data_IF_985615468106
#
_entry.id   IF_985615468106
#
_cell.length_a   1.000
_cell.length_b   1.000
_cell.length_c   1.000
_cell.angle_alpha   90.00
_cell.angle_beta   90.00
_cell.angle_gamma   90.00
#
_symmetry.space_group_name_H-M   'P 1'
#
loop_
_entity.id
_entity.type
_entity.pdbx_description
1 polymer ?
#
# COMPACT_ATOMS: atom_id res chain seq x y z
N UNK A 1 -2.77 10.40 -13.82
CA UNK A 1 -3.23 11.51 -15.24
C UNK A 1 -2.39 13.06 -14.94
N UNK A 2 -2.62 13.71 -13.57
CA UNK A 2 -1.95 15.14 -13.62
C UNK A 2 -0.50 14.68 -13.31
N UNK A 3 0.45 13.63 -13.29
CA UNK A 3 2.10 13.45 -13.45
C UNK A 3 2.02 12.56 -14.94
N UNK A 4 1.19 12.62 -15.39
CA UNK A 4 1.80 11.78 -17.04
C UNK A 4 1.52 10.51 -16.86
N UNK A 5 1.16 9.57 -15.39
CA UNK A 5 1.72 8.68 -15.72
C UNK A 5 -0.31 7.85 -16.04
N UNK A 6 -0.19 6.65 -17.00
CA UNK A 6 -1.11 5.81 -17.69
C UNK A 6 -1.47 4.40 -17.06
N UNK A 7 -2.65 4.20 -17.07
CA UNK A 7 -2.69 2.70 -16.98
C UNK A 7 -2.03 2.06 -17.63
N UNK A 8 -1.35 0.57 -17.30
CA UNK A 8 -0.78 -0.18 -17.71
C UNK A 8 0.91 0.28 -18.02
N UNK A 9 1.33 1.45 -17.77
CA UNK A 9 2.33 1.71 -17.63
C UNK A 9 3.26 0.47 -16.79
N UNK A 10 4.33 0.45 -17.24
CA UNK A 10 5.48 -0.57 -16.40
C UNK A 10 6.68 0.47 -15.98
N UNK A 11 6.95 0.48 -14.72
CA UNK A 11 8.19 0.96 -14.47
C UNK A 11 9.67 0.23 -14.65
N UNK A 12 10.68 0.62 -15.52
CA UNK A 12 11.26 -0.17 -15.68
C UNK A 12 12.65 0.27 -14.29
N UNK A 13 12.66 1.49 -14.75
CA UNK A 13 14.09 2.08 -13.73
C UNK A 13 12.91 3.55 -12.66
N UNK A 14 13.93 3.56 -12.04
CA UNK A 14 13.65 4.30 -10.81
C UNK A 14 15.02 5.39 -10.66
N UNK A 15 14.87 6.91 -10.62
CA UNK A 15 15.72 7.43 -10.00
C UNK A 15 15.21 8.85 -9.33
N UNK A 16 16.01 8.70 -7.72
CA UNK A 16 15.54 9.48 -6.70
C UNK A 16 16.57 10.37 -6.60
N UNK A 17 16.31 11.65 -6.87
CA UNK A 17 17.28 13.11 -6.41
C UNK A 17 16.54 13.98 -5.88
N UNK A 18 17.52 14.78 -4.87
CA UNK A 18 16.98 15.92 -4.08
C UNK A 18 16.90 17.24 -5.25
N UNK A 19 16.21 18.21 -4.62
CA UNK A 19 15.70 19.46 -5.56
C UNK A 19 16.60 19.94 -5.59
N UNK A 20 17.25 20.37 -6.97
CA UNK A 20 18.81 21.18 -7.53
C UNK A 20 20.21 20.17 -7.66
N UNK A 21 20.09 18.81 -6.93
CA UNK A 21 20.67 17.91 -6.99
C UNK A 21 21.36 17.73 -9.09
N UNK A 22 22.97 17.59 -9.00
CA UNK A 22 23.46 17.36 -10.30
C UNK A 22 22.75 15.73 -10.53
N UNK A 23 22.26 15.18 -11.39
CA UNK A 23 21.27 14.02 -11.45
C UNK A 23 22.37 13.63 -12.55
N UNK A 24 22.73 12.08 -12.44
CA UNK A 24 23.92 11.48 -13.44
C UNK A 24 23.47 10.05 -14.22
N UNK A 25 23.52 9.51 -15.00
CA UNK A 25 23.53 8.44 -15.32
C UNK A 25 23.35 7.07 -15.02
N UNK A 26 24.11 7.22 -13.53
CA UNK A 26 24.27 5.87 -13.00
C UNK A 26 23.34 6.11 -11.61
N UNK A 27 22.45 7.04 -11.52
CA UNK A 27 21.49 6.78 -10.57
C UNK A 27 19.94 6.17 -10.86
N UNK A 28 19.94 5.23 -11.77
CA UNK A 28 18.98 4.67 -12.34
C UNK A 28 19.03 3.34 -11.32
N UNK A 29 17.86 2.81 -10.74
CA UNK A 29 17.79 1.66 -10.05
C UNK A 29 16.66 1.30 -10.52
N UNK A 30 16.73 -0.30 -10.86
CA UNK A 30 16.18 -1.34 -11.61
C UNK A 30 14.33 -1.26 -10.89
N UNK A 31 13.59 -1.14 -11.65
CA UNK A 31 12.05 -1.11 -10.79
C UNK A 31 11.93 -3.22 -11.19
N UNK A 32 12.09 -3.79 -10.05
CA UNK A 32 11.43 -5.11 -10.42
C UNK A 32 9.64 -5.81 -10.00
N UNK A 33 9.28 -4.66 -9.25
CA UNK A 33 7.58 -4.80 -8.72
C UNK A 33 7.50 -3.89 -8.41
N UNK A 34 6.09 -3.89 -8.54
CA UNK A 34 4.82 -2.86 -7.83
C UNK A 34 5.52 -2.38 -6.32
N UNK A 35 5.71 -3.30 -5.68
CA UNK A 35 6.08 -2.95 -4.28
C UNK A 35 7.27 -2.53 -4.00
N UNK A 36 8.72 -2.71 -4.84
CA UNK A 36 9.86 -2.21 -5.09
C UNK A 36 9.44 -0.63 -5.73
N UNK A 37 8.47 -0.29 -6.99
CA UNK A 37 8.36 0.93 -7.18
C UNK A 37 7.45 1.70 -5.54
N UNK A 38 6.95 1.09 -5.14
CA UNK A 38 6.00 2.25 -3.86
C UNK A 38 7.14 2.63 -2.85
N UNK A 39 8.13 1.28 -2.25
CA UNK A 39 9.36 1.57 -1.53
C UNK A 39 9.95 2.61 -1.85
N UNK A 40 10.40 2.56 -3.23
CA UNK A 40 11.30 4.48 -3.83
C UNK A 40 10.14 5.19 -3.82
N UNK A 41 8.98 5.57 -4.17
CA UNK A 41 7.99 6.92 -3.74
C UNK A 41 8.06 6.83 -2.46
N UNK A 42 7.82 6.25 -1.22
CA UNK A 42 7.20 6.43 -0.32
C UNK A 42 8.47 6.52 0.38
N UNK A 43 10.04 6.16 0.00
CA UNK A 43 11.09 6.55 0.79
C UNK A 43 11.60 8.10 -0.06
N UNK A 44 11.39 8.38 -1.03
CA UNK A 44 11.73 9.88 -1.77
C UNK A 44 10.72 10.49 -1.19
N UNK A 45 9.32 10.26 -1.17
CA UNK A 45 8.37 11.67 -0.54
C UNK A 45 8.80 11.61 1.07
N UNK A 46 9.60 10.91 1.76
CA UNK A 46 9.74 10.96 3.65
C UNK A 46 10.95 11.61 3.50
N UNK A 47 11.89 11.87 2.36
CA UNK A 47 13.70 12.36 2.47
C UNK A 47 12.84 13.77 1.94
N UNK A 48 11.97 14.29 1.34
CA UNK A 48 11.56 15.45 0.30
C UNK A 48 12.16 15.34 -0.80
N UNK A 49 12.55 14.22 -1.79
CA UNK A 49 13.08 14.16 -2.86
C UNK A 49 12.42 13.89 -3.91
N UNK A 50 13.04 14.47 -5.18
CA UNK A 50 11.63 14.04 -6.26
C UNK A 50 12.34 12.95 -7.13
N UNK A 51 11.40 12.38 -7.89
CA UNK A 51 11.36 10.99 -8.53
C UNK A 51 11.56 10.93 -10.18
N UNK A 52 12.13 10.48 -10.67
CA UNK A 52 11.91 10.46 -12.14
C UNK A 52 11.81 8.91 -12.33
N UNK A 53 10.90 8.44 -13.23
CA UNK A 53 10.29 6.88 -13.79
C UNK A 53 10.55 7.25 -15.08
N UNK A 54 11.14 5.81 -15.71
CA UNK A 54 11.84 5.43 -17.28
C UNK A 54 10.09 4.33 -16.63
N UNK A 55 9.34 4.51 -18.00
CA UNK A 55 7.98 3.59 -18.08
C UNK A 55 7.84 2.92 -19.52
N UNK A 56 8.15 1.71 -19.90
CA UNK A 56 7.30 1.47 -20.69
C UNK A 56 5.88 0.91 -20.97
N UNK A 57 5.21 1.53 -22.15
CA UNK A 57 4.00 1.59 -22.21
C UNK A 57 3.48 0.73 -22.97
N UNK A 58 2.29 0.12 -22.98
CA UNK A 58 1.49 -0.90 -23.64
C UNK A 58 1.77 -1.63 -24.90
N UNK A 59 1.94 -0.42 -25.72
CA UNK A 59 2.11 -0.12 -27.05
C UNK A 59 3.62 -0.16 -27.81
N UNK A 60 4.41 0.00 -26.40
CA UNK A 60 6.04 -0.21 -26.77
C UNK A 60 6.62 1.10 -26.89
N UNK A 61 7.10 1.28 -26.18
CA UNK A 61 7.47 2.95 -26.18
C UNK A 61 7.95 3.59 -24.70
N UNK A 62 9.25 4.01 -24.49
CA UNK A 62 9.84 4.14 -23.30
C UNK A 62 9.47 5.89 -23.13
N UNK A 63 9.22 6.22 -22.42
CA UNK A 63 8.76 7.80 -21.40
C UNK A 63 9.84 8.05 -20.44
N UNK A 64 9.52 8.91 -20.16
CA UNK A 64 10.47 9.59 -18.69
C UNK A 64 9.32 10.27 -17.77
N UNK A 65 9.18 10.08 -16.79
CA UNK A 65 7.77 10.47 -15.77
C UNK A 65 8.41 11.59 -14.93
N UNK A 66 8.56 12.61 -14.49
CA UNK A 66 9.04 13.32 -12.97
C UNK A 66 7.85 13.44 -12.59
N UNK A 67 8.23 13.18 -10.71
CA UNK A 67 7.46 13.18 -10.16
C UNK A 67 7.90 14.39 -8.85
N UNK A 68 7.20 15.36 -8.91
CA UNK A 68 7.73 16.23 -7.95
C UNK A 68 7.35 16.02 -6.90
N UNK A 69 7.57 14.97 -5.85
CA UNK A 69 7.55 14.48 -4.37
C UNK A 69 7.98 15.18 -3.09
N UNK A 70 9.01 16.26 -3.88
CA UNK A 70 9.25 17.16 -2.52
C UNK A 70 8.50 18.33 -2.55
N UNK A 71 7.72 18.17 -3.00
CA UNK A 71 6.13 19.12 -2.97
C UNK A 71 4.82 18.79 -1.84
N UNK A 72 5.08 17.37 -1.48
CA UNK A 72 4.11 16.84 -0.75
C UNK A 72 4.61 17.28 0.57
N UNK A 73 3.27 17.25 1.56
CA UNK A 73 3.65 17.86 2.95
C UNK A 73 4.45 16.62 3.87
N UNK A 74 5.51 16.19 4.61
CA UNK A 74 5.91 15.81 5.21
C UNK A 74 4.40 14.51 5.99
N UNK A 75 3.58 14.83 6.07
CA UNK A 75 1.82 14.46 6.93
C UNK A 75 1.61 13.50 5.98
N UNK A 76 1.38 14.15 4.51
CA UNK A 76 0.81 13.13 3.58
C UNK A 76 1.57 11.76 2.91
N UNK A 77 2.44 11.50 3.47
CA UNK A 77 3.44 9.92 3.28
C UNK A 77 2.97 8.83 3.86
N UNK A 78 1.12 9.12 3.70
CA UNK A 78 0.77 8.23 4.70
C UNK A 78 -0.32 6.99 3.18
N UNK A 79 -1.15 6.03 3.38
CA UNK A 79 -1.60 5.11 2.73
C UNK A 79 -2.63 5.90 1.45
N UNK A 80 -2.25 7.66 1.70
CA UNK A 80 -2.96 8.14 0.88
C UNK A 80 -1.61 8.63 -0.34
N UNK A 81 -0.52 8.63 0.21
CA UNK A 81 0.00 9.19 -0.95
C UNK A 81 -0.04 8.36 -2.49
N UNK A 82 0.14 6.88 -2.81
CA UNK A 82 -0.34 6.55 -3.73
C UNK A 82 -1.11 7.09 -4.35
N UNK A 83 -2.33 7.09 -3.81
CA UNK A 83 -3.55 7.57 -4.67
C UNK A 83 -3.22 8.64 -5.46
N UNK A 84 -2.72 10.18 -4.56
CA UNK A 84 -2.18 11.03 -5.02
C UNK A 84 -1.37 11.25 -6.21
N UNK A 85 -0.50 10.59 -6.10
CA UNK A 85 0.55 10.64 -7.13
C UNK A 85 0.01 9.47 -7.86
N UNK A 86 -1.24 8.76 -8.39
CA UNK A 86 -2.14 8.33 -9.15
C UNK A 86 -1.25 6.44 -9.66
N UNK A 87 -0.06 6.42 -8.44
CA UNK A 87 0.25 4.65 -8.33
C UNK A 87 -0.85 4.02 -7.34
N UNK A 88 -2.32 3.30 -8.53
CA UNK A 88 -2.50 2.72 -8.09
C UNK A 88 -2.56 1.37 -7.47
N UNK A 89 -3.97 0.28 -7.70
CA UNK A 89 -3.54 -1.57 -7.65
C UNK A 89 -2.86 -1.41 -8.88
N UNK A 90 -2.28 -2.87 -8.93
CA UNK A 90 -1.79 -3.95 -10.19
C UNK A 90 -2.68 -3.43 -11.25
N UNK A 91 -1.87 -3.16 -12.08
CA UNK A 91 -2.91 -3.25 -13.60
C UNK A 91 -3.55 -4.28 -14.09
N UNK A 92 -4.81 -4.34 -14.14
CA UNK A 92 -5.59 -5.46 -14.37
C UNK A 92 -6.64 -4.40 -15.67
N UNK A 93 -7.26 -5.74 -16.60
CA UNK A 93 -7.90 -5.28 -17.62
C UNK A 93 -9.35 -4.65 -17.11
N UNK A 94 -10.13 -4.30 -17.79
CA UNK A 94 -11.44 -4.18 -17.25
C UNK A 94 -12.41 -5.21 -17.57
N UNK A 95 -12.19 -5.95 -17.19
CA UNK A 95 -12.77 -7.61 -17.62
C UNK A 95 -13.81 -7.71 -16.02
N UNK A 96 -15.22 -8.16 -17.28
CA UNK A 96 -16.34 -8.63 -16.02
C UNK A 96 -15.62 -10.32 -15.34
N UNK A 97 -15.77 -10.77 -14.03
CA UNK A 97 -15.52 -12.11 -13.76
C UNK A 97 -16.37 -12.45 -13.38
N UNK A 98 -16.92 -13.57 -12.37
CA UNK A 98 -18.03 -14.42 -11.57
C UNK A 98 -19.14 -13.05 -12.06
N UNK A 99 -20.47 -13.44 -12.08
CA UNK A 99 -21.74 -12.90 -12.19
C UNK A 99 -22.76 -13.49 -10.85
N UNK A 100 -23.04 -12.79 -10.31
CA UNK A 100 -23.73 -13.26 -9.00
C UNK A 100 -25.25 -13.31 -9.49
N UNK A 101 -25.73 -14.10 -9.32
CA UNK A 101 -26.91 -14.41 -9.58
C UNK A 101 -27.89 -13.26 -9.15
N UNK A 102 -28.96 -12.60 -9.51
CA UNK A 102 -29.88 -11.67 -9.01
C UNK A 102 -29.53 -10.64 -8.83
N UNK A 103 -28.24 -10.07 -9.08
CA UNK A 103 -27.31 -8.98 -9.30
C UNK A 103 -27.75 -7.93 -10.18
N UNK A 104 -27.24 -6.85 -10.35
CA UNK A 104 -27.41 -5.37 -11.42
C UNK A 104 -26.55 -6.65 -12.67
N UNK A 105 -25.82 -6.92 -12.50
CA UNK A 105 -25.09 -7.06 -13.50
C UNK A 105 -25.49 -8.55 -14.50
N UNK A 106 -26.22 -9.00 -13.62
CA UNK A 106 -27.24 -10.49 -14.01
C UNK A 106 -28.12 -9.74 -15.24
N UNK A 107 -29.16 -8.92 -14.70
CA UNK A 107 -30.16 -8.02 -14.88
C UNK A 107 -29.86 -7.44 -16.37
N UNK A 108 -28.54 -6.67 -16.61
CA UNK A 108 -28.35 -5.98 -17.47
C UNK A 108 -27.70 -6.68 -18.52
N UNK A 109 -27.58 -8.57 -18.32
CA UNK A 109 -27.40 -9.07 -19.35
C UNK A 109 -25.81 -9.11 -19.59
N UNK A 110 -25.25 -8.86 -18.42
CA UNK A 110 -23.65 -9.22 -18.40
C UNK A 110 -22.91 -10.60 -18.29
N UNK A 111 -22.24 -10.61 -19.15
CA UNK A 111 -21.37 -12.37 -18.49
C UNK A 111 -19.75 -12.08 -18.48
N UNK A 112 -19.62 -13.10 -17.81
CA UNK A 112 -17.75 -13.28 -17.19
C UNK A 112 -17.32 -12.91 -18.95
N UNK A 113 -15.99 -12.58 -18.60
CA UNK A 113 -15.44 -12.37 -20.18
C UNK A 113 -15.53 -10.96 -20.84
N UNK A 114 -16.62 -10.79 -19.89
CA UNK A 114 -16.95 -8.95 -21.17
C UNK A 114 -15.87 -8.18 -20.94
N UNK A 115 -15.44 -7.65 -21.60
CA UNK A 115 -14.60 -6.28 -21.16
C UNK A 115 -14.97 -5.11 -21.90
N UNK A 116 -14.86 -3.96 -20.69
CA UNK A 116 -15.86 -2.98 -20.37
C UNK A 116 -14.74 -2.24 -21.41
N UNK A 117 -15.35 -1.60 -22.24
CA UNK A 117 -14.58 -0.21 -22.82
C UNK A 117 -14.49 1.23 -22.76
N UNK A 118 -16.19 1.45 -22.21
CA UNK A 118 -16.95 2.90 -22.09
C UNK A 118 -17.90 2.98 -21.13
N UNK A 119 -17.75 3.93 -20.06
CA UNK A 119 -19.31 4.01 -19.48
C UNK A 119 -19.47 5.53 -19.56
N UNK A 120 -20.91 5.39 -20.28
CA UNK A 120 -21.34 7.07 -20.61
C UNK A 120 -20.08 7.82 -21.53
N UNK A 121 -20.07 7.19 -22.38
CA UNK A 121 -19.25 7.77 -23.58
C UNK A 121 -17.70 8.03 -23.07
N UNK A 122 -17.24 7.71 -21.51
CA UNK A 122 -16.10 7.76 -21.20
C UNK A 122 -15.54 6.89 -20.90
N UNK A 123 -13.77 6.14 -22.02
CA UNK A 123 -13.04 5.17 -21.52
C UNK A 123 -12.71 4.42 -20.64
N UNK A 124 -12.75 3.94 -20.37
CA UNK A 124 -12.61 2.62 -19.25
C UNK A 124 -10.88 2.18 -19.66
N UNK A 125 -10.16 2.69 -18.49
CA UNK A 125 -8.74 1.93 -19.25
C UNK A 125 -8.15 1.45 -18.20
N UNK A 126 -8.64 0.80 -17.16
CA UNK A 126 -8.41 -0.63 -16.19
C UNK A 126 -9.61 -0.85 -15.11
N UNK A 127 -9.44 -2.23 -14.63
CA UNK A 127 -10.20 -2.55 -13.61
C UNK A 127 -10.57 -1.96 -12.31
N UNK A 128 -9.83 -0.96 -11.91
CA UNK A 128 -10.23 0.43 -10.71
C UNK A 128 -10.94 0.96 -11.12
N UNK A 129 -10.41 2.12 -12.30
CA UNK A 129 -11.58 2.74 -13.20
C UNK A 129 -13.27 2.19 -13.52
N UNK A 130 -13.03 1.04 -13.57
CA UNK A 130 -14.27 -0.13 -13.87
C UNK A 130 -14.25 0.52 -12.71
N UNK A 131 -13.94 -0.12 -11.12
CA UNK A 131 -14.63 0.00 -9.70
C UNK A 131 -15.33 1.29 -9.58
N UNK A 132 -14.52 2.57 -9.77
CA UNK A 132 -14.69 3.58 -9.48
C UNK A 132 -16.32 4.10 -10.30
N UNK A 133 -16.27 4.04 -11.03
CA UNK A 133 -17.40 4.48 -12.12
C UNK A 133 -18.45 3.29 -11.65
N UNK A 134 -18.61 2.39 -11.21
CA UNK A 134 -20.00 1.73 -10.55
C UNK A 134 -20.25 2.06 -9.56
N UNK A 135 -18.85 2.55 -8.64
CA UNK A 135 -19.59 2.79 -7.20
C UNK A 135 -19.61 4.53 -7.48
N UNK A 136 -19.55 5.26 -8.24
CA UNK A 136 -19.67 6.70 -8.39
C UNK A 136 -21.48 7.08 -9.04
N UNK A 137 -21.76 5.71 -9.35
CA UNK A 137 -23.17 5.71 -10.02
C UNK A 137 -24.13 5.88 -9.00
N UNK A 138 -24.32 6.25 -7.55
CA UNK A 138 -25.03 6.11 -6.50
C UNK A 138 -25.65 7.66 -6.48
N UNK A 139 -26.31 7.93 -7.06
CA UNK A 139 -26.49 9.57 -6.65
C UNK A 139 -27.69 9.42 -5.61
N UNK A 140 -28.28 11.08 -4.98
CA UNK A 140 -28.86 10.89 -4.31
C UNK A 140 -30.49 10.43 -4.05
N UNK A 141 -31.11 9.91 -5.25
CA UNK A 141 -32.23 9.97 -5.88
C UNK A 141 -31.82 8.16 -6.16
N UNK A 142 -31.24 7.08 -6.24
CA UNK A 142 -30.79 6.14 -6.36
C UNK A 142 -29.43 6.14 -7.58
N UNK A 143 -29.74 4.96 -7.97
CA UNK A 143 -28.56 4.63 -9.15
C UNK A 143 -28.82 4.94 -10.50
N UNK A 144 -27.84 6.05 -10.90
CA UNK A 144 -27.87 6.02 -12.31
C UNK A 144 -28.09 4.79 -12.94
N UNK A 145 -28.72 5.32 -13.88
CA UNK A 145 -28.71 4.29 -15.42
C UNK A 145 -27.46 4.42 -15.92
N UNK A 146 -26.49 3.40 -16.53
CA UNK A 146 -25.37 3.82 -17.13
C UNK A 146 -25.11 3.15 -18.29
N UNK A 147 -24.66 3.68 -19.45
CA UNK A 147 -24.60 3.39 -20.96
C UNK A 147 -23.50 2.47 -20.63
N UNK A 148 -23.09 1.26 -21.26
CA UNK A 148 -21.94 0.57 -21.23
C UNK A 148 -21.55 0.01 -22.47
N UNK A 149 -20.44 0.47 -23.15
CA UNK A 149 -19.87 -0.65 -24.32
C UNK A 149 -18.82 -1.48 -23.94
N UNK A 150 -18.84 -2.94 -24.61
CA UNK A 150 -18.34 -3.92 -23.99
C UNK A 150 -18.34 -4.48 -25.24
N UNK A 151 -16.93 -5.44 -25.51
CA UNK A 151 -16.60 -6.33 -26.16
C UNK A 151 -16.61 -7.65 -25.54
N UNK A 152 -17.39 -8.34 -26.29
CA UNK A 152 -17.77 -9.82 -25.83
C UNK A 152 -17.39 -10.97 -27.00
N UNK A 153 -16.05 -11.67 -26.73
CA UNK A 153 -15.28 -11.44 -28.01
C UNK A 153 -14.74 -11.17 -28.88
N UNK A 154 -15.20 -11.19 -30.14
CA UNK A 154 -15.17 -10.18 -31.21
C UNK A 154 -16.46 -9.18 -31.38
N UNK A 155 -17.68 -9.07 -30.70
CA UNK A 155 -18.62 -8.54 -30.53
C UNK A 155 -18.46 -6.73 -30.12
N UNK A 156 -18.77 -5.82 -30.11
CA UNK A 156 -18.99 -5.04 -30.11
C UNK A 156 -20.33 -4.74 -29.65
N UNK A 157 -21.12 -4.67 -28.52
CA UNK A 157 -22.10 -4.20 -27.85
C UNK A 157 -22.47 -2.78 -26.96
N UNK A 158 -23.63 -2.90 -27.23
CA UNK A 158 -23.74 -1.20 -26.21
C UNK A 158 -25.21 -1.58 -24.78
N UNK A 159 -24.60 -1.73 -23.70
CA UNK A 159 -26.22 -2.37 -22.47
C UNK A 159 -26.36 -1.42 -21.60
N UNK A 160 -27.63 -1.47 -21.04
CA UNK A 160 -28.11 -0.13 -20.65
C UNK A 160 -27.94 -1.38 -19.10
N UNK A 161 -26.98 -0.45 -17.98
CA UNK A 161 -26.27 -1.25 -16.31
C UNK A 161 -26.81 0.05 -15.35
N UNK A 162 -28.14 -0.65 -14.41
CA UNK A 162 -28.43 -0.23 -13.61
C UNK A 162 -27.70 -0.63 -12.10
N UNK A 163 -26.88 -0.11 -11.51
CA UNK A 163 -26.21 -0.82 -10.39
C UNK A 163 -27.29 -0.66 -9.35
N UNK A 164 -26.94 -1.31 -8.23
CA UNK A 164 -27.66 -1.21 -6.69
C UNK A 164 -27.09 0.01 -6.10
N UNK A 165 -27.81 0.64 -5.12
CA UNK A 165 -27.19 1.92 -4.35
C UNK A 165 -26.78 0.65 -3.04
N UNK A 166 -25.94 0.54 -2.29
CA UNK A 166 -25.41 -0.14 -1.22
C UNK A 166 -24.68 1.33 -0.23
N UNK A 167 -25.35 0.89 1.20
CA UNK A 167 -25.31 1.73 2.21
C UNK A 167 -24.64 1.00 3.39
N UNK A 168 -22.73 1.47 2.81
CA UNK A 168 -22.31 0.51 4.22
C UNK A 168 -21.25 1.34 4.65
N UNK A 169 -21.54 1.82 5.98
CA UNK A 169 -20.30 2.54 7.17
C UNK A 169 -20.58 4.00 6.73
N UNK A 170 -21.97 4.40 6.47
CA UNK A 170 -22.42 5.77 6.40
C UNK A 170 -21.95 6.07 4.83
N UNK A 171 -21.32 5.65 3.79
CA UNK A 171 -21.17 5.91 2.81
C UNK A 171 -22.06 5.03 1.54
N UNK A 172 -22.67 5.76 0.87
CA UNK A 172 -22.96 5.41 -0.60
C UNK A 172 -22.80 5.39 -1.67
N UNK A 173 -23.03 4.16 -2.16
CA UNK A 173 -22.13 3.82 -3.48
C UNK A 173 -23.26 2.52 -4.47
N UNK A 174 -22.38 2.94 -5.77
CA UNK A 174 -22.96 1.42 -6.93
C UNK A 174 -22.73 0.41 -6.62
N UNK A 175 -23.02 -0.40 -6.91
CA UNK A 175 -23.00 -2.24 -6.19
C UNK A 175 -22.87 -3.04 -7.95
N UNK A 176 -23.02 -3.84 -8.57
CA UNK A 176 -23.27 -4.41 -9.95
C UNK A 176 -23.23 -6.03 -9.53
N UNK A 177 -22.83 -6.66 -8.04
CA UNK A 177 -22.72 -7.83 -8.11
C UNK A 177 -22.26 -8.67 -8.95
N UNK A 178 -20.69 -8.76 -9.29
CA UNK A 178 -19.85 -8.75 -10.70
C UNK A 178 -18.22 -8.48 -9.99
N UNK A 179 -17.51 -9.47 -10.12
CA UNK A 179 -16.18 -9.27 -9.93
C UNK A 179 -16.02 -8.55 -11.13
N UNK A 180 -14.67 -7.48 -10.86
CA UNK A 180 -13.97 -7.03 -11.78
C UNK A 180 -12.64 -6.66 -11.35
N UNK A 181 -12.04 -7.09 -13.10
CA UNK A 181 -10.86 -7.31 -12.82
C UNK A 181 -10.34 -8.73 -13.28
N UNK A 182 -9.39 -8.84 -14.76
CA UNK A 182 -8.93 -10.02 -15.05
C UNK A 182 -7.80 -10.02 -14.57
N UNK A 183 -6.91 -11.66 -14.53
CA UNK A 183 -5.77 -11.97 -13.41
C UNK A 183 -4.90 -10.63 -13.43
N UNK A 184 -4.29 -10.76 -12.30
CA UNK A 184 -2.89 -9.72 -12.04
C UNK A 184 -1.66 -10.62 -13.11
N UNK A 185 -0.87 -10.40 -13.93
CA UNK A 185 0.11 -10.50 -14.40
C UNK A 185 1.08 -10.79 -13.20
N UNK A 186 1.27 -11.97 -12.69
CA UNK A 186 2.45 -11.73 -11.63
C UNK A 186 4.18 -12.19 -12.24
N UNK A 187 4.75 -11.44 -12.21
CA UNK A 187 6.27 -11.93 -12.40
C UNK A 187 6.68 -12.83 -11.33
N UNK A 188 7.02 -13.49 -11.62
CA UNK A 188 8.24 -14.74 -10.59
C UNK A 188 9.41 -14.48 -10.61
N UNK A 189 10.21 -13.06 -9.95
CA UNK A 189 11.50 -12.86 -10.30
C UNK A 189 12.38 -13.99 -9.77
N UNK A 190 13.09 -14.73 -10.16
CA UNK A 190 13.77 -15.79 -9.94
C UNK A 190 15.70 -14.99 -9.58
N UNK A 191 16.25 -15.21 -8.46
CA UNK A 191 17.43 -14.23 -7.98
C UNK A 191 17.84 -15.47 -8.16
N UNK A 192 19.58 -15.39 -8.09
CA UNK A 192 20.63 -16.28 -7.60
C UNK A 192 20.87 -16.33 -6.38
N UNK A 193 21.38 -17.46 -6.11
CA UNK A 193 21.36 -17.60 -4.05
C UNK A 193 22.37 -16.67 -3.75
N UNK A 194 23.41 -15.48 -4.17
CA UNK A 194 24.03 -14.83 -3.75
C UNK A 194 23.84 -13.93 -4.16
N UNK A 195 23.33 -13.15 -5.72
CA UNK A 195 22.16 -11.78 -5.29
C UNK A 195 21.20 -11.97 -4.67
N UNK A 196 19.80 -13.09 -4.36
CA UNK A 196 19.11 -12.90 -3.39
C UNK A 196 19.53 -12.88 -2.41
N UNK A 197 20.44 -13.02 -1.06
CA UNK A 197 20.96 -12.72 -0.26
C UNK A 197 21.38 -11.60 -0.49
N UNK A 198 22.43 -11.50 -0.63
CA UNK A 198 22.96 -9.09 -1.19
C UNK A 198 21.68 -8.50 -0.78
N UNK A 199 20.28 -8.60 -2.00
CA UNK A 199 19.28 -8.10 -2.04
C UNK A 199 18.31 -8.34 -0.33
N UNK A 200 18.54 -9.85 -0.36
CA UNK A 200 17.95 -9.72 1.45
C UNK A 200 18.45 -8.63 2.42
N UNK A 201 19.91 -8.55 2.32
CA UNK A 201 20.15 -7.89 3.54
C UNK A 201 19.88 -6.31 3.49
N UNK A 202 19.76 -5.53 2.02
CA UNK A 202 19.88 -4.28 1.44
C UNK A 202 18.05 -4.65 1.87
N UNK A 203 17.10 -4.82 1.52
CA UNK A 203 16.00 -5.11 2.20
C UNK A 203 15.59 -5.38 3.74
N UNK A 204 16.18 -5.86 4.13
CA UNK A 204 16.54 -5.93 5.63
C UNK A 204 16.81 -4.41 6.30
N UNK A 205 18.16 -3.42 5.94
CA UNK A 205 18.41 -2.73 6.43
C UNK A 205 17.68 -1.24 5.60
N UNK A 206 16.76 -1.41 4.58
CA UNK A 206 15.86 -0.45 4.38
C UNK A 206 14.71 -0.66 4.98
N UNK A 207 14.23 -1.58 5.33
CA UNK A 207 12.64 -2.25 6.39
C UNK A 207 13.65 -1.44 7.49
N UNK A 208 14.20 -1.97 8.15
CA UNK A 208 14.74 -1.17 9.75
C UNK A 208 15.20 0.26 9.71
N UNK A 209 15.29 0.87 8.40
CA UNK A 209 15.47 2.34 8.42
C UNK A 209 13.90 3.22 8.42
N UNK A 210 13.66 2.76 7.54
CA UNK A 210 11.95 3.08 7.50
C UNK A 210 11.21 3.06 8.80
N UNK A 211 11.20 1.39 9.32
CA UNK A 211 10.64 1.28 10.66
C UNK A 211 10.72 2.68 12.09
N UNK A 212 12.05 3.10 11.72
CA UNK A 212 13.10 3.89 12.83
C UNK A 212 12.14 5.12 12.35
N UNK A 213 12.22 5.57 11.20
CA UNK A 213 12.09 7.22 10.53
C UNK A 213 10.58 7.08 11.28
N UNK A 214 9.56 6.29 10.80
CA UNK A 214 8.37 5.51 10.74
C UNK A 214 7.73 6.57 12.46
N UNK A 215 8.56 5.72 13.03
CA UNK A 215 8.49 5.47 14.17
C UNK A 215 8.34 7.15 15.27
N UNK A 216 9.84 7.17 15.07
CA UNK A 216 10.55 9.07 14.86
C UNK A 216 9.44 10.21 14.41
N UNK A 217 8.85 9.80 13.79
CA UNK A 217 7.56 10.33 13.17
C UNK A 217 6.34 10.00 13.75
N UNK A 218 6.31 9.34 14.15
CA UNK A 218 4.52 9.59 15.25
C UNK A 218 5.09 9.70 16.71
N UNK A 219 6.29 9.70 16.90
CA UNK A 219 6.85 10.39 18.39
C UNK A 219 6.74 11.57 18.22
N UNK A 220 6.51 12.28 17.10
CA UNK A 220 6.64 14.41 16.71
C UNK A 220 5.28 14.19 16.45
N UNK A 221 4.84 13.94 16.41
CA UNK A 221 2.85 13.89 16.08
C UNK A 221 2.73 14.22 14.44
N UNK A 222 3.62 13.79 13.49
CA UNK A 222 4.05 13.96 11.90
C UNK A 222 2.98 12.85 11.84
N UNK A 223 3.40 11.71 12.40
CA UNK A 223 2.41 10.64 11.69
C UNK A 223 1.06 10.12 12.48
N UNK A 224 -0.06 9.66 11.84
CA UNK A 224 -1.35 8.80 12.42
C UNK A 224 -0.75 8.03 13.28
N UNK A 225 -1.48 7.97 14.85
CA UNK A 225 -1.62 6.79 15.27
C UNK A 225 -2.28 5.99 14.91
N UNK A 226 -3.44 6.26 13.77
CA UNK A 226 -4.19 4.93 13.20
C UNK A 226 -3.67 4.21 12.71
N UNK A 227 -2.67 4.16 12.01
CA UNK A 227 -1.82 3.79 11.32
C UNK A 227 -1.15 2.31 12.16
N UNK A 228 -1.53 2.00 13.21
CA UNK A 228 -0.48 1.16 14.55
C UNK A 228 -1.52 -0.11 13.88
N UNK A 229 -1.40 -1.13 13.80
CA UNK A 229 -2.06 -2.49 13.12
C UNK A 229 -1.82 -2.98 14.86
N UNK A 230 -2.79 -3.65 14.84
CA UNK A 230 -3.02 -4.59 16.05
C UNK A 230 -2.54 -6.13 15.97
N UNK A 231 -2.91 -6.89 17.05
CA UNK A 231 -2.96 -8.56 16.71
C UNK A 231 -3.40 -8.79 15.60
N UNK A 232 -4.99 -8.58 15.98
CA UNK A 232 -5.82 -9.26 14.78
C UNK A 232 -5.82 -8.86 13.77
N UNK A 233 -4.90 -7.30 13.07
CA UNK A 233 -4.53 -6.80 11.98
C UNK A 233 -3.44 -8.18 11.44
N UNK A 234 -2.71 -8.27 12.27
CA UNK A 234 -1.02 -9.47 12.31
C UNK A 234 -1.76 -10.96 11.62
N UNK A 235 -2.83 -11.11 12.49
CA UNK A 235 -3.37 -12.34 12.27
C UNK A 235 -3.66 -12.42 10.84
N UNK A 236 -5.10 -11.47 10.72
CA UNK A 236 -5.21 -11.35 9.09
C UNK A 236 -4.44 -11.59 7.89
N UNK A 237 -3.65 -10.78 8.00
CA UNK A 237 -2.26 -11.01 7.28
C UNK A 237 -1.70 -12.07 7.06
N UNK A 238 -1.17 -12.44 8.25
CA UNK A 238 -0.61 -14.04 8.39
C UNK A 238 -1.45 -15.26 7.49
N UNK A 239 -2.79 -15.52 7.70
CA UNK A 239 -3.76 -15.92 7.12
C UNK A 239 -3.81 -15.71 5.70
N UNK A 240 -3.73 -14.40 5.04
CA UNK A 240 -3.79 -14.33 3.21
C UNK A 240 -2.50 -14.27 3.11
N UNK A 241 -1.30 -14.41 3.50
CA UNK A 241 0.13 -14.43 3.09
C UNK A 241 0.24 -16.06 2.97
N UNK A 242 -0.32 -16.91 3.87
CA UNK A 242 -0.53 -18.27 3.89
C UNK A 242 -1.66 -18.58 2.55
N UNK A 243 -2.75 -18.08 2.38
CA UNK A 243 -3.71 -18.09 0.80
C UNK A 243 -2.64 -18.30 0.22
N UNK A 244 -1.70 -17.38 -0.39
CA UNK A 244 -1.12 -16.66 -1.47
C UNK A 244 -0.43 -17.45 -1.47
N UNK A 245 -0.09 -18.25 -0.57
CA UNK A 245 1.37 -19.13 -0.73
C UNK A 245 2.62 -19.22 0.19
N UNK A 246 3.60 -20.53 0.36
CA UNK A 246 4.74 -20.52 1.34
C UNK A 246 5.78 -19.01 1.15
N UNK A 247 6.00 -18.64 -0.38
CA UNK A 247 7.29 -17.80 -0.69
C UNK A 247 6.79 -16.45 0.39
N UNK A 248 5.23 -15.99 0.20
CA UNK A 248 4.28 -14.80 0.34
C UNK A 248 4.13 -15.00 2.14
N UNK A 249 3.84 -16.24 2.85
CA UNK A 249 4.21 -16.54 4.43
C UNK A 249 5.78 -16.19 4.42
N UNK A 250 6.50 -16.79 4.38
CA UNK A 250 7.92 -16.42 4.75
C UNK A 250 8.20 -14.63 4.77
N UNK A 251 7.72 -14.47 3.53
CA UNK A 251 7.88 -13.15 3.22
C UNK A 251 6.99 -12.22 4.39
N UNK A 252 6.41 -12.19 4.72
CA UNK A 252 5.52 -11.93 5.93
C UNK A 252 6.28 -11.70 7.21
N UNK A 253 6.58 -13.40 7.69
CA UNK A 253 7.33 -13.63 8.36
C UNK A 253 8.43 -12.40 8.69
N UNK A 254 9.22 -12.29 7.42
CA UNK A 254 10.42 -11.91 7.58
C UNK A 254 10.23 -10.19 7.97
N UNK A 255 9.01 -9.58 7.47
CA UNK A 255 9.04 -8.30 7.42
C UNK A 255 8.10 -8.37 9.25
N UNK A 256 7.49 -9.21 9.72
CA UNK A 256 6.99 -9.30 11.15
C UNK A 256 8.85 -9.39 11.95
N UNK A 257 9.31 -10.18 11.64
CA UNK A 257 10.66 -10.39 12.19
C UNK A 257 11.88 -9.02 12.27
N UNK A 258 11.79 -8.24 11.78
CA UNK A 258 12.80 -7.25 11.17
C UNK A 258 12.12 -6.12 11.89
N UNK A 259 10.46 -6.00 11.97
CA UNK A 259 9.91 -4.68 12.57
C UNK A 259 10.21 -5.14 14.47
N UNK A 260 9.69 -6.30 14.42
CA UNK A 260 9.75 -6.62 16.10
C UNK A 260 11.33 -6.32 16.70
N UNK A 261 12.63 -7.23 15.65
CA UNK A 261 13.69 -6.95 16.01
C UNK A 261 13.95 -4.97 16.47
N UNK A 262 13.70 -3.82 15.10
CA UNK A 262 13.82 -3.10 15.43
C UNK A 262 13.16 -2.09 16.62
N UNK A 263 12.19 -2.44 16.70
CA UNK A 263 10.93 -1.62 17.76
C UNK A 263 11.76 -2.85 18.77
N UNK A 264 12.59 -3.85 19.45
CA UNK A 264 13.00 -3.91 20.75
C UNK A 264 14.49 -3.56 20.23
N UNK A 265 15.12 -3.07 19.77
CA UNK A 265 16.15 -2.24 19.52
C UNK A 265 16.09 -0.45 20.28
N UNK A 266 14.46 -0.15 20.77
CA UNK A 266 14.76 1.24 20.82
C UNK A 266 14.75 1.42 22.26
N UNK A 267 15.03 2.57 22.43
CA UNK A 267 15.68 2.92 24.30
C UNK A 267 14.25 2.92 24.74
N UNK A 268 13.40 1.89 24.82
CA UNK A 268 12.24 2.36 25.52
C UNK A 268 12.51 1.12 26.60
N UNK A 269 12.30 1.72 28.22
CA UNK A 269 12.13 0.68 29.23
C UNK A 269 11.30 -0.56 29.18
N UNK A 270 11.92 -1.71 29.80
CA UNK A 270 11.15 -3.02 29.27
C UNK A 270 11.62 -4.09 27.74
N UNK A 271 12.18 -2.99 26.44
CA UNK A 271 12.67 -3.38 25.73
C UNK A 271 14.59 -3.84 25.67
N UNK A 272 14.70 -4.92 24.87
CA UNK A 272 16.36 -5.27 24.69
C UNK A 272 17.23 -3.58 24.89
N UNK A 273 16.52 -2.68 24.04
CA UNK A 273 17.12 -1.42 23.67
C UNK A 273 17.38 -1.23 24.73
N UNK A 274 16.22 -0.82 25.77
CA UNK A 274 16.58 -0.29 27.17
C UNK A 274 17.18 -0.51 27.95
N UNK A 275 17.46 -2.32 27.83
CA UNK A 275 18.63 -2.87 29.12
C UNK A 275 19.74 -2.49 28.28
N UNK A 276 20.06 -2.50 26.98
CA UNK A 276 21.57 -2.17 26.40
C UNK A 276 21.59 -0.48 26.63
N UNK A 277 20.46 0.35 26.70
CA UNK A 277 20.80 1.89 27.23
C UNK A 277 21.70 1.66 28.67
N UNK A 278 21.09 0.97 29.57
CA UNK A 278 21.24 0.98 30.93
C UNK A 278 22.73 0.73 31.12
N UNK A 279 22.64 -0.96 30.47
CA UNK A 279 24.25 -0.77 30.53
C UNK A 279 25.56 -0.27 29.82
N UNK A 280 25.16 0.51 28.87
CA UNK A 280 25.68 1.49 28.43
C UNK A 280 26.06 2.83 28.98
N UNK A 281 25.32 3.13 29.72
CA UNK A 281 24.95 4.19 30.98
C UNK A 281 25.79 3.67 31.95
N UNK A 282 26.43 2.40 32.47
CA UNK A 282 26.92 2.09 33.73
C UNK A 282 28.70 1.81 33.00
N UNK A 283 28.66 1.60 31.69
CA UNK A 283 30.00 1.56 31.03
C UNK A 283 30.75 2.98 30.97
N UNK A 284 29.80 3.68 30.27
CA UNK A 284 30.25 5.15 30.32
C UNK A 284 30.56 6.03 31.71
N UNK A 285 29.64 5.92 32.94
CA UNK A 285 29.98 6.46 34.28
C UNK A 285 29.98 5.94 35.32
N UNK A 286 30.45 4.62 35.10
CA UNK A 286 31.30 4.07 35.87
C UNK A 286 30.37 3.60 36.97
N UNK A 287 29.20 4.06 37.07
CA UNK A 287 28.69 3.82 38.22
C UNK A 287 27.14 3.06 37.98
N UNK A 288 26.30 2.53 38.71
CA UNK A 288 25.57 1.69 38.59
C UNK A 288 24.21 2.59 38.36
N UNK A 289 23.25 2.07 37.71
CA UNK A 289 22.02 2.81 38.36
C UNK A 289 21.21 2.78 39.45
N UNK A 290 20.14 3.40 39.89
CA UNK A 290 19.43 2.96 41.35
C UNK A 290 18.41 2.06 41.01
N UNK A 291 18.11 1.04 41.69
CA UNK A 291 16.80 0.82 41.25
C UNK A 291 15.96 0.89 41.54
N UNK A 292 15.81 2.02 42.09
CA UNK A 292 14.72 2.88 42.62
C UNK A 292 13.94 3.69 40.90
N UNK A 293 14.99 3.88 40.36
CA UNK A 293 15.04 4.63 39.20
C UNK A 293 14.96 3.43 38.12
N UNK A 294 15.11 2.34 37.79
CA UNK A 294 15.23 1.51 37.17
C UNK A 294 13.22 0.54 37.21
N UNK A 295 12.88 0.40 38.39
CA UNK A 295 11.27 -0.02 38.91
C UNK A 295 10.74 0.71 38.28
N UNK A 296 10.66 2.61 38.41
CA UNK A 296 10.48 3.23 38.01
C UNK A 296 10.11 3.38 36.40
N UNK A 297 10.92 3.19 35.73
CA UNK A 297 11.50 3.38 34.14
C UNK A 297 10.43 2.31 33.62
N UNK A 298 10.86 0.87 34.23
CA UNK A 298 9.78 -0.41 34.46
C UNK A 298 8.35 -0.12 34.17
N UNK A 299 7.51 0.30 35.14
CA UNK A 299 6.48 0.70 34.93
C UNK A 299 5.73 1.75 34.58
N UNK A 300 6.91 2.97 34.21
CA UNK A 300 6.40 3.33 32.98
C UNK A 300 6.06 3.22 31.89
N UNK A 301 7.03 2.58 31.46
CA UNK A 301 7.29 1.53 29.98
C UNK A 301 5.81 0.56 29.81
N UNK A 302 6.02 -0.08 31.06
CA UNK A 302 4.96 -1.07 30.96
C UNK A 302 3.47 0.04 30.40
N UNK A 303 3.19 0.24 31.06
CA UNK A 303 2.16 1.48 30.81
C UNK A 303 1.92 1.94 29.06
N UNK A 304 3.29 2.52 28.97
CA UNK A 304 3.37 3.02 27.74
C UNK A 304 2.86 2.21 26.68
N UNK A 305 3.22 0.97 27.65
CA UNK A 305 2.94 -0.13 25.83
C UNK A 305 1.62 -0.34 26.08
N UNK A 306 0.78 -0.87 27.75
CA UNK A 306 -0.68 -1.14 27.39
C UNK A 306 -0.87 -0.02 26.92
N UNK A 307 -1.08 1.06 26.75
CA UNK A 307 -1.39 2.13 26.34
C UNK A 307 -1.71 2.15 24.55
N UNK A 308 -0.34 1.96 24.47
CA UNK A 308 -0.45 1.53 22.84
C UNK A 308 -0.91 0.23 22.32
N UNK A 309 -0.92 -1.02 22.99
CA UNK A 309 -1.53 -2.15 22.86
C UNK A 309 -3.45 -2.11 23.20
N UNK A 310 -3.87 -0.84 23.80
CA UNK A 310 -5.36 -0.88 23.59
C UNK A 310 -5.58 -0.04 23.14
N UNK A 311 -4.91 0.84 22.58
CA UNK A 311 -4.83 1.59 21.04
C UNK A 311 -4.90 0.86 19.84
N UNK A 312 -4.10 0.33 19.51
CA UNK A 312 -3.94 -0.97 18.54
C UNK A 312 -4.96 -2.06 18.19
N UNK A 313 -5.37 -2.42 19.93
CA UNK A 313 -7.02 -3.52 19.33
C UNK A 313 -8.17 -2.42 19.16
N UNK A 314 -8.05 -0.94 19.79
CA UNK A 314 -9.24 -0.24 19.06
C UNK A 314 -9.61 0.16 17.84
N UNK A 315 -8.31 0.06 17.30
CA UNK A 315 -8.21 0.45 15.95
C UNK A 315 -8.84 -1.29 14.94
N UNK A 316 -8.19 -2.11 15.41
CA UNK A 316 -8.71 -3.40 14.61
C UNK A 316 -10.07 -3.71 15.13
N UNK A 317 -10.53 -3.32 16.19
CA UNK A 317 -11.98 -3.58 16.49
C UNK A 317 -12.65 -2.93 15.74
N UNK A 318 -12.53 -1.21 15.75
CA UNK A 318 -13.34 -0.35 15.09
C UNK A 318 -12.73 -0.54 13.48
N UNK A 319 -12.25 -1.11 12.81
CA UNK A 319 -11.97 -1.49 11.54
C UNK A 319 -12.88 -2.86 11.68
N UNK A 320 -12.97 -3.92 11.81
CA UNK A 320 -13.85 -4.74 11.72
C UNK A 320 -15.24 -4.54 11.30
N UNK A 321 -15.66 -3.59 12.90
CA UNK A 321 -17.06 -2.68 12.44
C UNK A 321 -16.96 -1.91 11.31
N UNK A 322 -16.22 -1.55 10.61
CA UNK A 322 -16.43 -0.59 9.66
C UNK A 322 -16.30 1.23 9.94
N UNK A 323 -15.68 1.47 11.45
CA UNK A 323 -16.43 2.99 11.67
C UNK A 323 -15.01 4.00 11.65
N UNK A 324 -14.55 3.00 10.08
CA UNK A 324 -13.41 4.06 9.90
C UNK A 324 -13.38 4.14 8.61
#
# INVERSE_FOLDING_TARGET
ERAGLRAGDRAQSVRVYSPGAAVTAADWVPVHSLTDLRWHLTRAALDGDDVELELAGLTGGHRLVKLPLSSLEAGDADARLMRRIGVGSPFSEPLLGEIVSGGAAQRAGLQRGDRVLRIDGQPVADAAALRMAIRASAGPQGAQVQQWQLQRGANLLEVQVRPEVVDEGGERFGRILAGVGGPVQMQQVQLGGFEGLERALWRTWEMSTLTLKMFGRMLIGEASLRNISGPLTIADFAGQSVELGLAYYLGFLAVVSVSLGVLNLLPLPMLDGGHLLYHLFEAVTRRPIPEIWLDRLQRGGLAVILMMMSLALYNDVARLLGLH
#
